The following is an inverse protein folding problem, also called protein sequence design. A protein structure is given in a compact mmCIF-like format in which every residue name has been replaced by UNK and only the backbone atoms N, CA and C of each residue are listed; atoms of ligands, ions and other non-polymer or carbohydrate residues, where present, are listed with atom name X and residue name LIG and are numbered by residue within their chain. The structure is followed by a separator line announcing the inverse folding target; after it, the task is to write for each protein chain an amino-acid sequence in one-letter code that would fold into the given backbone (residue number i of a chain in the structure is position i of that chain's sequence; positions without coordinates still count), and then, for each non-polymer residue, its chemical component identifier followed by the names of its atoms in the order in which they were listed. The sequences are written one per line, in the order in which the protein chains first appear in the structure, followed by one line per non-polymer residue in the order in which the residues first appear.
data_IF_801786654449
#
_entry.id   IF_801786654449
#
_cell.length_a   1.000
_cell.length_b   1.000
_cell.length_c   1.000
_cell.angle_alpha   90.00
_cell.angle_beta   90.00
_cell.angle_gamma   90.00
#
_symmetry.space_group_name_H-M   'P 1'
#
loop_
_entity.id
_entity.type
_entity.pdbx_description
1 polymer ?
#
# COMPACT_ATOMS: atom_id res chain seq x y z
N UNK A 1 -42.95 -14.61 23.86
CA UNK A 1 -42.44 -13.91 23.26
C UNK A 1 -41.26 -14.36 21.86
N UNK A 2 -41.63 -14.53 21.30
CA UNK A 2 -41.14 -14.86 20.10
C UNK A 2 -39.64 -14.48 19.99
N UNK A 3 -38.55 -15.12 20.13
CA UNK A 3 -37.01 -14.41 19.97
C UNK A 3 -37.12 -14.86 18.93
N UNK A 4 -37.35 -13.77 17.48
CA UNK A 4 -36.60 -13.70 16.22
C UNK A 4 -35.19 -14.03 16.22
N UNK A 5 -34.61 -15.60 15.75
CA UNK A 5 -33.34 -15.51 14.98
C UNK A 5 -32.72 -14.65 14.22
N UNK A 6 -32.04 -14.15 14.29
CA UNK A 6 -31.89 -12.60 12.75
C UNK A 6 -31.05 -13.76 12.46
N UNK A 7 -31.06 -14.56 11.63
CA UNK A 7 -29.60 -15.31 10.85
C UNK A 7 -28.67 -14.44 10.50
N UNK A 8 -27.80 -13.66 10.79
CA UNK A 8 -26.78 -12.96 10.48
C UNK A 8 -25.86 -13.80 9.56
N UNK A 9 -25.90 -13.49 7.91
CA UNK A 9 -24.95 -14.17 6.97
C UNK A 9 -24.25 -12.90 7.44
N UNK A 10 -23.15 -13.25 8.44
CA UNK A 10 -21.80 -12.32 8.64
C UNK A 10 -20.36 -12.92 7.44
N UNK A 11 -20.74 -12.36 6.19
CA UNK A 11 -19.19 -12.67 5.21
C UNK A 11 -18.13 -12.71 5.56
N UNK A 12 -17.46 -13.82 6.12
CA UNK A 12 -16.49 -13.62 6.40
C UNK A 12 -15.43 -14.13 5.10
N UNK A 13 -14.54 -12.79 4.81
CA UNK A 13 -13.61 -12.79 3.75
C UNK A 13 -12.06 -12.25 4.24
N UNK A 14 -11.27 -12.13 2.97
CA UNK A 14 -10.20 -11.34 2.84
C UNK A 14 -9.70 -11.00 1.78
N UNK A 15 -8.89 -9.69 1.87
CA UNK A 15 -9.09 -9.26 0.08
C UNK A 15 -7.76 -8.63 0.80
N UNK A 16 -6.39 -8.91 -0.63
CA UNK A 16 -5.23 -8.55 -0.02
C UNK A 16 -5.06 -7.90 -1.58
N UNK A 17 -4.09 -6.26 -1.28
CA UNK A 17 -3.89 -5.92 -2.36
C UNK A 17 -2.26 -5.93 -2.61
N UNK A 18 -1.68 -6.01 -3.84
CA UNK A 18 -0.17 -5.91 -4.10
C UNK A 18 -0.34 -4.83 -5.05
N UNK A 19 0.35 -3.56 -5.17
CA UNK A 19 0.67 -2.66 -5.87
C UNK A 19 1.91 -2.11 -6.06
N UNK A 20 2.37 -1.71 -7.39
CA UNK A 20 3.08 -0.80 -7.91
C UNK A 20 3.03 0.42 -7.77
N UNK A 21 3.69 1.36 -6.30
CA UNK A 21 3.55 2.92 -6.53
C UNK A 21 3.46 4.10 -7.37
N UNK A 22 4.71 3.28 -8.22
CA UNK A 22 5.36 4.19 -9.38
C UNK A 22 4.05 4.79 -10.42
N UNK A 23 3.09 3.93 -10.88
CA UNK A 23 2.09 4.63 -11.50
C UNK A 23 0.86 5.47 -10.81
N UNK A 24 0.82 5.29 -9.60
CA UNK A 24 -0.11 5.65 -8.94
C UNK A 24 0.60 7.45 -8.54
N UNK A 25 2.07 7.46 -8.21
CA UNK A 25 3.07 8.72 -7.96
C UNK A 25 3.03 9.50 -9.30
N UNK A 26 3.17 9.19 -10.74
CA UNK A 26 2.99 9.83 -11.24
C UNK A 26 2.14 10.30 -12.20
N UNK A 27 0.28 9.67 -11.88
CA UNK A 27 -0.77 10.01 -11.71
C UNK A 27 -1.06 11.57 -10.62
N UNK A 28 -0.28 11.65 -9.47
CA UNK A 28 -0.21 12.77 -8.21
C UNK A 28 0.69 13.26 -8.83
N UNK A 29 1.42 13.88 -9.83
CA UNK A 29 1.95 14.60 -10.46
C UNK A 29 3.91 14.59 -9.24
N UNK A 30 4.18 12.87 -8.77
CA UNK A 30 5.29 13.28 -8.20
C UNK A 30 6.13 12.35 -9.06
N UNK A 31 6.40 12.49 -10.16
CA UNK A 31 6.89 11.61 -11.10
C UNK A 31 8.86 12.07 -11.13
N UNK A 32 8.72 13.30 -10.85
CA UNK A 32 10.60 13.53 -10.15
C UNK A 32 11.03 12.70 -9.10
N UNK A 33 10.29 12.79 -8.68
CA UNK A 33 10.87 11.60 -6.94
C UNK A 33 10.96 10.10 -7.25
N UNK A 34 10.34 9.25 -8.22
CA UNK A 34 10.54 8.44 -8.93
C UNK A 34 11.91 8.09 -9.67
N UNK A 35 11.83 9.38 -10.62
CA UNK A 35 12.34 9.49 -11.85
C UNK A 35 14.12 9.20 -12.05
N UNK A 36 14.80 9.50 -10.79
CA UNK A 36 16.14 9.89 -10.34
C UNK A 36 16.66 11.27 -10.70
N UNK A 37 15.61 12.21 -11.32
CA UNK A 37 15.70 13.54 -11.42
C UNK A 37 15.56 14.79 -10.39
N UNK A 38 15.01 13.53 -9.13
CA UNK A 38 14.84 14.45 -8.02
C UNK A 38 15.66 14.70 -7.34
N UNK A 39 15.78 16.08 -6.78
CA UNK A 39 17.18 16.30 -5.68
C UNK A 39 16.33 15.55 -4.12
N UNK A 40 17.23 14.10 -3.98
CA UNK A 40 17.32 13.70 -2.91
C UNK A 40 18.45 13.65 -1.86
N UNK A 41 19.39 14.20 -2.47
CA UNK A 41 20.79 14.64 -1.62
C UNK A 41 20.77 15.07 -0.51
N UNK A 42 20.05 15.70 0.05
CA UNK A 42 19.30 15.33 2.12
C UNK A 42 19.29 14.37 2.65
N UNK A 43 18.39 13.32 1.88
CA UNK A 43 18.14 11.79 2.25
C UNK A 43 19.26 10.90 2.30
N UNK A 44 19.52 10.85 1.24
CA UNK A 44 20.64 9.44 0.87
C UNK A 44 21.89 10.39 0.44
N UNK A 45 22.80 10.08 0.48
CA UNK A 45 24.80 10.34 0.45
C UNK A 45 24.49 9.84 -0.60
N UNK A 46 24.63 10.11 -1.75
CA UNK A 46 25.15 9.24 -2.94
C UNK A 46 26.45 9.72 -3.59
N UNK A 47 27.25 8.69 -3.99
CA UNK A 47 27.94 8.56 -5.11
C UNK A 47 26.49 7.95 -6.23
N UNK A 48 27.79 8.57 -7.70
CA UNK A 48 27.16 8.97 -9.18
C UNK A 48 25.48 8.30 -9.57
N UNK A 49 24.55 7.39 -8.39
CA UNK A 49 24.28 6.02 -9.18
C UNK A 49 22.62 6.55 -8.39
N UNK A 50 22.09 7.70 -8.64
CA UNK A 50 20.80 8.22 -8.34
C UNK A 50 19.56 7.57 -8.92
N UNK A 51 19.83 7.13 -10.20
CA UNK A 51 18.98 6.52 -11.06
C UNK A 51 18.34 4.44 -10.53
N UNK A 52 18.34 4.58 -9.42
CA UNK A 52 18.43 3.26 -8.93
C UNK A 52 17.50 3.31 -7.82
N UNK A 53 17.40 4.81 -6.94
CA UNK A 53 16.65 4.97 -5.46
C UNK A 53 15.10 4.61 -5.87
N UNK A 54 14.51 4.53 -6.82
CA UNK A 54 13.08 4.55 -6.76
C UNK A 54 12.42 3.61 -7.72
N UNK A 55 13.15 2.75 -8.19
CA UNK A 55 12.53 1.79 -9.06
C UNK A 55 11.54 0.99 -9.14
N UNK A 56 11.54 0.43 -7.66
CA UNK A 56 10.42 -0.19 -6.96
C UNK A 56 9.60 -0.41 -5.64
N UNK A 57 8.97 1.30 -5.58
CA UNK A 57 8.15 1.25 -4.73
C UNK A 57 7.05 0.09 -4.51
N UNK A 58 7.03 -0.28 -3.77
CA UNK A 58 5.83 -1.43 -3.42
C UNK A 58 4.73 -1.09 -2.29
N UNK A 59 3.86 -1.19 -2.43
CA UNK A 59 2.37 -1.63 -1.32
C UNK A 59 1.85 -2.70 -1.19
N UNK A 60 1.72 -3.08 0.09
CA UNK A 60 0.98 -4.33 0.28
C UNK A 60 0.20 -4.32 1.29
N UNK A 61 -1.27 -4.54 0.96
CA UNK A 61 -2.19 -4.31 2.38
C UNK A 61 -2.88 -5.49 2.33
N UNK A 62 -3.60 -5.76 3.49
CA UNK A 62 -5.22 -6.72 3.51
C UNK A 62 -6.28 -6.30 4.46
N UNK A 63 -7.57 -6.46 4.13
CA UNK A 63 -8.44 -6.47 4.99
C UNK A 63 -9.01 -7.90 5.01
N UNK A 64 -9.10 -8.29 6.40
CA UNK A 64 -9.75 -9.33 6.66
C UNK A 64 -11.21 -9.38 8.29
N UNK A 65 -12.27 -9.03 7.38
CA UNK A 65 -13.28 -9.65 7.98
C UNK A 65 -13.95 -10.11 8.41
N UNK A 66 -13.96 -10.66 9.85
CA UNK A 66 -14.82 -12.23 10.71
C UNK A 66 -15.87 -11.95 11.74
N UNK A 67 -16.81 -12.39 12.18
CA UNK A 67 -17.44 -12.26 13.21
C UNK A 67 -17.28 -11.63 14.63
N UNK A 68 -16.10 -11.68 15.15
CA UNK A 68 -15.16 -11.44 16.09
C UNK A 68 -15.16 -9.94 15.46
N UNK A 69 -14.85 -9.25 14.20
CA UNK A 69 -14.61 -7.90 13.83
C UNK A 69 -13.76 -8.29 12.87
N UNK A 70 -13.06 -6.73 12.30
CA UNK A 70 -12.55 -6.37 11.18
C UNK A 70 -10.85 -6.17 11.33
N UNK A 71 -9.76 -7.31 11.06
CA UNK A 71 -8.75 -6.58 11.02
C UNK A 71 -7.77 -6.01 9.53
N UNK A 72 -7.58 -5.17 9.82
CA UNK A 72 -6.42 -4.41 8.43
C UNK A 72 -5.23 -4.15 8.90
N UNK A 73 -4.74 -4.29 7.73
CA UNK A 73 -2.68 -4.19 7.84
C UNK A 73 -2.41 -3.28 6.54
N UNK A 74 -1.26 -2.55 6.11
CA UNK A 74 -0.50 -2.45 5.09
C UNK A 74 1.18 -1.80 5.38
N UNK A 75 1.62 -2.05 4.77
CA UNK A 75 3.34 -2.51 4.39
C UNK A 75 3.51 -0.92 3.25
N UNK A 76 4.42 -0.69 2.84
CA UNK A 76 4.93 0.48 2.14
C UNK A 76 6.10 0.19 2.36
N UNK A 77 6.95 -0.09 1.04
CA UNK A 77 8.23 -0.44 0.74
C UNK A 77 8.78 0.85 -0.05
N UNK A 78 9.84 1.70 0.10
CA UNK A 78 10.42 2.35 -0.60
C UNK A 78 11.63 2.25 -0.53
N UNK A 79 12.20 1.89 -1.64
CA UNK A 79 13.66 1.31 -1.64
C UNK A 79 14.17 1.66 -2.82
#
# INVERSE_FOLDING_TARGET
MSSSTKSSLESKFKISLRKFVSATMNSMGLALLISGAGELSEMVDFGENIENLCREDFRKAFVKVNEDGTEASTAVIAA
#
